data_IF_940335940889
#
_entry.id   IF_940335940889
#
_cell.length_a   1.000
_cell.length_b   1.000
_cell.length_c   1.000
_cell.angle_alpha   90.00
_cell.angle_beta   90.00
_cell.angle_gamma   90.00
#
_symmetry.space_group_name_H-M   'P 1'
#
loop_
_entity.id
_entity.type
_entity.pdbx_description
1 polymer ?
#
# COMPACT_ATOMS: atom_id res chain seq x y z
N UNK A 1 -6.59 28.71 3.25
CA UNK A 1 -8.00 27.64 3.35
C UNK A 1 -8.24 27.99 4.84
N UNK A 2 -9.43 27.84 5.55
CA UNK A 2 -9.59 27.84 6.68
C UNK A 2 -9.95 25.86 6.86
N UNK A 3 -8.83 25.67 8.21
CA UNK A 3 -9.12 24.30 8.61
C UNK A 3 -10.28 23.61 9.84
N UNK A 4 -11.06 24.57 10.30
CA UNK A 4 -11.75 24.18 10.94
C UNK A 4 -12.76 22.69 10.77
N UNK A 5 -12.76 22.50 9.86
CA UNK A 5 -13.75 20.92 9.63
C UNK A 5 -12.47 19.32 10.18
N UNK A 6 -11.44 20.07 9.91
CA UNK A 6 -9.93 19.17 9.97
C UNK A 6 -9.21 19.47 11.24
N UNK A 7 -9.86 20.35 12.36
CA UNK A 7 -8.92 20.06 13.93
C UNK A 7 -9.32 18.85 14.35
N UNK A 8 -8.42 18.18 14.75
CA UNK A 8 -8.16 16.84 15.67
C UNK A 8 -7.90 15.72 14.27
N UNK A 9 -7.61 16.08 13.67
CA UNK A 9 -6.96 15.12 12.58
C UNK A 9 -5.54 14.93 12.23
N UNK A 10 -4.67 15.89 12.90
CA UNK A 10 -3.50 15.99 12.75
C UNK A 10 -2.48 17.45 13.74
N UNK A 11 -1.15 17.72 12.97
CA UNK A 11 -1.06 18.72 14.50
C UNK A 11 -1.17 19.99 13.30
N UNK A 12 -2.47 20.30 12.86
CA UNK A 12 -3.59 21.36 12.69
C UNK A 12 -4.00 22.10 13.48
N UNK A 13 -2.75 23.21 14.17
CA UNK A 13 -3.07 23.65 15.22
C UNK A 13 -3.31 25.42 14.93
N UNK A 14 -3.09 25.70 13.36
CA UNK A 14 -3.08 26.98 12.76
C UNK A 14 -4.47 26.87 12.16
N UNK A 15 -5.33 27.96 12.55
CA UNK A 15 -6.72 28.53 11.76
C UNK A 15 -6.14 28.60 9.40
N UNK A 16 -4.96 28.49 8.96
CA UNK A 16 -4.48 28.37 7.79
C UNK A 16 -3.85 27.02 7.74
N UNK A 17 -3.78 26.68 6.33
CA UNK A 17 -3.07 25.55 6.06
C UNK A 17 -1.76 25.78 5.04
N UNK A 18 -0.65 25.56 5.75
CA UNK A 18 0.62 25.90 5.44
C UNK A 18 1.75 24.90 5.00
N UNK A 19 0.95 23.34 4.82
CA UNK A 19 1.89 22.57 4.12
C UNK A 19 2.17 22.72 2.61
N UNK A 20 1.22 23.20 1.93
CA UNK A 20 0.86 23.45 0.49
C UNK A 20 0.39 25.18 0.14
N UNK A 21 0.85 25.92 -0.21
CA UNK A 21 0.68 26.79 -0.46
C UNK A 21 -0.16 27.47 -1.65
N UNK A 22 0.07 25.55 -2.63
CA UNK A 22 -0.28 26.25 -4.03
C UNK A 22 -1.79 24.87 -3.84
N UNK A 23 -2.35 24.36 -2.94
CA UNK A 23 -3.20 23.41 -2.76
C UNK A 23 -4.46 24.66 -2.46
N UNK A 24 -5.89 24.28 -3.57
CA UNK A 24 -6.59 25.47 -3.30
C UNK A 24 -7.62 24.58 -2.34
N UNK A 25 -7.86 23.60 -2.56
CA UNK A 25 -8.77 23.09 -1.81
C UNK A 25 -8.14 21.20 -1.28
N UNK A 26 -9.07 20.91 0.09
CA UNK A 26 -8.29 19.80 0.71
C UNK A 26 -9.41 18.75 0.65
N UNK A 27 -9.29 17.36 0.24
CA UNK A 27 -10.12 16.20 0.42
C UNK A 27 -9.18 15.12 1.60
N UNK A 28 -10.35 14.94 2.43
CA UNK A 28 -9.93 13.67 3.25
C UNK A 28 -10.64 12.69 2.94
N UNK A 29 -9.71 11.57 3.37
CA UNK A 29 -9.37 10.17 2.48
C UNK A 29 -9.42 9.25 3.27
N UNK A 30 -10.21 8.24 2.95
CA UNK A 30 -10.00 7.18 3.86
C UNK A 30 -9.73 5.94 3.27
N UNK A 31 -8.18 5.12 3.26
CA UNK A 31 -8.39 4.12 2.08
C UNK A 31 -7.70 2.92 2.71
N UNK A 32 -8.92 1.68 2.28
CA UNK A 32 -8.24 0.69 3.00
C UNK A 32 -7.27 -0.19 2.15
N UNK A 33 -6.30 -0.65 2.54
CA UNK A 33 -5.16 -1.42 1.95
C UNK A 33 -5.19 -2.82 2.20
N UNK A 34 -5.59 -3.79 1.60
CA UNK A 34 -5.67 -5.49 1.73
C UNK A 34 -4.27 -6.06 1.34
N UNK A 35 -3.73 -6.90 1.93
CA UNK A 35 -2.45 -7.56 1.96
C UNK A 35 -2.53 -9.13 2.41
N UNK A 36 -1.87 -9.98 1.86
CA UNK A 36 -1.57 -11.26 2.33
C UNK A 36 -0.54 -11.22 3.35
N UNK A 37 -0.65 -12.15 4.35
CA UNK A 37 0.34 -12.53 5.09
C UNK A 37 0.46 -13.95 5.13
N UNK A 38 2.07 -14.23 6.23
CA UNK A 38 2.36 -15.78 6.37
C UNK A 38 1.63 -16.41 6.40
N UNK A 39 1.58 -18.05 6.24
CA UNK A 39 0.95 -19.06 6.00
C UNK A 39 2.35 -20.45 6.49
N UNK A 40 1.93 -21.24 7.67
CA UNK A 40 2.51 -22.35 6.71
C UNK A 40 1.77 -23.75 6.65
N UNK A 41 0.70 -23.40 6.36
CA UNK A 41 -0.34 -24.43 5.69
C UNK A 41 0.41 -24.74 4.32
N UNK A 42 -0.15 -25.90 4.15
CA UNK A 42 0.34 -26.69 2.74
C UNK A 42 -0.92 -26.49 1.99
N UNK A 43 -1.16 -26.66 1.14
CA UNK A 43 -2.01 -26.61 -0.64
C UNK A 43 -2.24 -25.12 -1.10
N UNK A 44 -3.02 -25.41 -1.68
CA UNK A 44 -3.27 -24.39 -2.79
C UNK A 44 -4.35 -23.26 -1.73
N UNK A 45 -4.04 -22.34 -1.56
CA UNK A 45 -5.17 -21.40 -0.64
C UNK A 45 -5.80 -20.39 -1.72
N UNK A 46 -5.77 -20.49 -3.14
CA UNK A 46 -6.21 -19.29 -3.82
C UNK A 46 -8.00 -20.78 -4.28
N UNK A 47 -7.34 -21.71 -4.67
CA UNK A 47 -8.15 -22.50 -5.53
C UNK A 47 -9.35 -23.07 -4.14
N UNK A 48 -8.68 -23.09 -3.43
CA UNK A 48 -9.32 -23.83 -1.73
C UNK A 48 -10.05 -22.49 -0.99
N UNK A 49 -10.09 -21.42 -1.56
CA UNK A 49 -10.82 -20.27 -0.93
C UNK A 49 -10.33 -19.86 0.63
N UNK A 50 -9.11 -19.84 0.75
CA UNK A 50 -8.25 -19.79 2.02
C UNK A 50 -7.59 -18.83 2.29
N UNK A 51 -7.22 -18.53 1.13
CA UNK A 51 -6.63 -17.12 1.26
C UNK A 51 -7.22 -16.05 1.90
N UNK A 52 -8.35 -15.74 2.27
CA UNK A 52 -9.17 -14.75 2.86
C UNK A 52 -8.72 -15.10 3.97
N UNK A 53 -8.77 -16.16 4.94
CA UNK A 53 -7.81 -16.12 5.97
C UNK A 53 -6.80 -15.32 6.57
N UNK A 54 -5.79 -14.97 5.55
CA UNK A 54 -4.43 -14.48 5.57
C UNK A 54 -4.44 -13.47 4.63
N UNK A 55 -5.54 -12.68 4.47
CA UNK A 55 -5.50 -11.46 3.90
C UNK A 55 -5.87 -10.87 4.82
N UNK A 56 -5.09 -9.60 5.51
CA UNK A 56 -5.51 -8.62 6.57
C UNK A 56 -5.50 -7.34 5.43
N UNK A 57 -6.10 -6.59 6.67
CA UNK A 57 -6.38 -5.30 6.53
C UNK A 57 -6.23 -4.00 7.05
N UNK A 58 -5.66 -2.79 6.45
CA UNK A 58 -5.08 -1.36 7.23
C UNK A 58 -6.23 -0.90 6.30
N UNK A 59 -6.28 0.42 7.49
CA UNK A 59 -7.03 1.91 6.61
C UNK A 59 -6.09 2.59 6.63
N UNK A 60 -6.13 3.35 6.21
CA UNK A 60 -4.89 4.89 6.04
C UNK A 60 -6.07 6.01 5.81
N UNK A 61 -5.82 6.94 6.93
CA UNK A 61 -6.25 8.43 6.49
C UNK A 61 -5.32 9.24 6.01
N UNK A 62 -5.66 9.95 5.04
CA UNK A 62 -5.06 11.35 4.96
C UNK A 62 -5.63 12.31 3.91
N UNK A 63 -5.37 13.82 4.12
CA UNK A 63 -5.22 14.86 3.21
C UNK A 63 -4.65 14.63 1.75
N UNK A 64 -5.95 14.58 0.84
CA UNK A 64 -5.37 15.13 -0.76
C UNK A 64 -5.33 16.37 -0.97
N UNK A 65 -4.36 17.42 -1.30
CA UNK A 65 -4.53 18.75 -1.33
C UNK A 65 -4.28 18.89 -3.32
N UNK A 66 -5.42 19.42 -3.49
CA UNK A 66 -5.75 19.93 -5.13
C UNK A 66 -5.66 21.19 -5.79
N UNK A 67 -4.91 21.25 -6.81
CA UNK A 67 -5.19 22.30 -7.12
C UNK A 67 -6.77 23.18 -7.82
N UNK A 68 -6.46 24.40 -8.50
CA UNK A 68 -7.82 24.78 -8.70
C UNK A 68 -8.88 23.75 -10.25
N UNK A 69 -7.71 22.94 -10.67
CA UNK A 69 -8.79 21.60 -11.61
C UNK A 69 -8.62 20.72 -11.30
N UNK A 70 -8.93 20.34 -9.68
CA UNK A 70 -9.18 18.97 -8.60
C UNK A 70 -7.78 17.92 -8.98
N UNK A 71 -6.27 18.58 -9.68
CA UNK A 71 -5.62 17.20 -10.05
C UNK A 71 -4.93 17.46 -8.23
N UNK A 72 -4.88 16.17 -8.61
CA UNK A 72 -3.81 15.58 -6.84
C UNK A 72 -2.64 16.36 -6.97
N UNK A 73 -2.15 17.21 -6.18
CA UNK A 73 -0.55 17.73 -6.26
C UNK A 73 -0.16 17.62 -4.73
N UNK A 74 -0.70 16.87 -3.47
CA UNK A 74 -0.02 16.40 -2.35
C UNK A 74 -0.54 16.00 -1.64
N UNK A 75 -0.40 15.78 -0.63
CA UNK A 75 -0.72 15.12 0.46
C UNK A 75 -0.08 15.63 1.98
N UNK A 76 -1.02 15.22 3.12
CA UNK A 76 -0.43 14.84 4.68
C UNK A 76 -0.95 13.79 4.99
N UNK A 77 -0.47 12.70 5.87
CA UNK A 77 -0.88 11.52 6.56
C UNK A 77 -1.85 12.46 7.84
N UNK A 78 -2.77 11.35 8.16
CA UNK A 78 -3.64 12.08 9.25
C UNK A 78 -3.56 10.81 10.94
N UNK A 79 -4.16 11.38 11.85
CA UNK A 79 -3.67 10.42 12.98
C UNK A 79 -2.89 9.49 13.21
N UNK A 80 -3.21 8.57 13.41
CA UNK A 80 -2.34 7.03 13.37
C UNK A 80 -1.51 6.91 12.54
N UNK A 81 -2.16 7.17 11.09
CA UNK A 81 -1.22 6.91 9.90
C UNK A 81 0.17 7.79 9.27
N UNK A 82 0.15 8.93 10.12
CA UNK A 82 1.35 9.86 10.48
C UNK A 82 2.36 8.79 11.11
N UNK A 83 2.25 8.13 11.88
CA UNK A 83 2.99 6.95 12.31
C UNK A 83 3.51 5.66 11.69
N UNK A 84 2.31 5.47 11.28
CA UNK A 84 1.87 4.09 10.51
C UNK A 84 1.60 3.95 9.11
N UNK A 85 2.27 4.10 8.90
CA UNK A 85 1.68 4.22 7.14
C UNK A 85 3.21 3.58 6.33
N UNK A 86 2.39 3.16 5.05
CA UNK A 86 4.07 2.15 4.67
C UNK A 86 4.88 3.51 4.34
N UNK A 87 6.60 2.08 4.09
CA UNK A 87 7.43 2.92 3.97
C UNK A 87 7.83 3.63 2.65
N UNK A 88 8.06 2.16 1.66
CA UNK A 88 8.12 2.26 0.38
C UNK A 88 6.69 1.24 -0.24
N UNK A 89 6.80 1.09 -1.73
CA UNK A 89 5.97 0.44 -2.43
C UNK A 89 6.92 -0.13 -3.49
N UNK A 90 6.83 -1.33 -3.95
CA UNK A 90 8.08 -1.85 -4.90
C UNK A 90 7.23 -2.73 -5.62
N UNK A 91 7.27 -2.68 -7.27
CA UNK A 91 7.00 -4.18 -7.86
C UNK A 91 7.88 -4.59 -8.77
N UNK A 92 8.16 -6.11 -9.12
CA UNK A 92 9.10 -6.42 -9.47
C UNK A 92 8.42 -6.72 -10.93
N UNK A 93 9.42 -5.94 -11.99
CA UNK A 93 9.72 -5.88 -13.81
C UNK A 93 9.80 -7.01 -14.24
N UNK A 94 10.42 -8.10 -13.41
CA UNK A 94 10.44 -9.41 -14.25
C UNK A 94 10.55 -11.04 -13.83
N UNK A 95 10.65 -12.14 -13.89
CA UNK A 95 10.86 -13.12 -13.11
C UNK A 95 12.67 -13.20 -13.21
N UNK A 96 13.11 -13.95 -12.47
CA UNK A 96 14.85 -13.99 -12.54
C UNK A 96 15.16 -14.76 -13.82
N UNK A 97 16.49 -15.05 -14.32
CA UNK A 97 16.60 -15.42 -15.64
C UNK A 97 16.99 -17.37 -15.18
N UNK A 98 16.34 -18.00 -16.67
CA UNK A 98 16.13 -19.45 -15.77
C UNK A 98 17.71 -20.10 -15.40
N UNK A 99 18.96 -19.61 -16.21
CA UNK A 99 20.36 -19.48 -15.96
C UNK A 99 20.83 -19.51 -14.14
N UNK A 100 19.92 -18.44 -13.15
CA UNK A 100 19.90 -17.99 -11.87
C UNK A 100 20.01 -19.50 -11.22
N UNK A 101 21.12 -18.89 -10.61
CA UNK A 101 21.34 -19.74 -9.21
C UNK A 101 22.00 -18.91 -7.99
N UNK A 102 21.34 -19.88 -6.91
CA UNK A 102 21.47 -18.86 -5.54
C UNK A 102 21.59 -20.20 -4.60
N UNK A 103 22.71 -20.34 -3.87
CA UNK A 103 23.39 -21.27 -2.61
C UNK A 103 23.04 -22.83 -3.44
N UNK A 104 23.29 -23.19 -4.79
CA UNK A 104 23.31 -24.15 -5.11
C UNK A 104 22.16 -25.02 -5.98
N UNK A 105 20.60 -23.93 -5.35
CA UNK A 105 19.65 -23.93 -6.06
C UNK A 105 19.28 -23.33 -7.65
N UNK A 106 19.19 -24.19 -8.55
CA UNK A 106 18.68 -23.59 -9.95
C UNK A 106 17.29 -23.25 -9.98
N UNK A 107 17.20 -21.91 -10.44
CA UNK A 107 16.13 -20.84 -10.67
C UNK A 107 15.11 -22.20 -11.91
N UNK A 108 15.70 -22.67 -12.79
CA UNK A 108 15.13 -23.63 -13.90
C UNK A 108 14.51 -24.56 -13.08
N UNK A 109 15.08 -25.17 -12.09
CA UNK A 109 14.54 -26.48 -11.41
C UNK A 109 13.25 -26.31 -10.71
N UNK A 110 13.31 -25.07 -10.02
CA UNK A 110 11.92 -24.90 -9.12
C UNK A 110 10.90 -24.26 -10.06
N UNK A 111 11.09 -23.63 -10.90
CA UNK A 111 10.11 -23.42 -12.27
C UNK A 111 9.48 -24.66 -12.64
N UNK A 112 10.24 -25.68 -12.92
CA UNK A 112 9.50 -26.68 -13.19
C UNK A 112 8.91 -27.72 -12.32
N UNK A 113 9.21 -27.60 -11.26
CA UNK A 113 8.27 -27.73 -10.10
C UNK A 113 7.07 -27.26 -9.85
N UNK A 114 7.34 -25.85 -10.43
CA UNK A 114 5.89 -25.12 -10.14
C UNK A 114 5.11 -25.36 -11.05
N UNK A 115 5.53 -25.71 -12.60
CA UNK A 115 4.61 -26.39 -13.69
C UNK A 115 4.08 -27.64 -13.42
N UNK A 116 5.12 -28.26 -12.49
CA UNK A 116 4.35 -29.59 -12.39
C UNK A 116 3.23 -29.52 -11.63
N UNK A 117 3.02 -28.42 -10.44
CA UNK A 117 2.34 -28.49 -9.47
C UNK A 117 1.05 -27.75 -9.78
N UNK A 118 0.80 -27.39 -10.31
CA UNK A 118 -0.62 -26.42 -11.12
C UNK A 118 -0.92 -27.52 -12.14
N UNK A 119 -0.46 -28.52 -13.07
CA UNK A 119 -1.11 -29.65 -13.93
C UNK A 119 -2.14 -30.78 -13.08
#
# INVERSE_FOLDING_TARGET
>A
MRLFEYQGLGPFHANEYIFNTEAKSLLYTKTRYDFIVESEENGNHILDHRVDKYTLSKIYEYLLELDENDNIIGGEWLRGSMADHPDFLWMPTARPRSDTIVMGMKWKNVENMLQKSIE
#
